data_IF_637497455153
#
_entry.id   IF_637497455153
#
_cell.length_a   1.000
_cell.length_b   1.000
_cell.length_c   1.000
_cell.angle_alpha   90.00
_cell.angle_beta   90.00
_cell.angle_gamma   90.00
#
_symmetry.space_group_name_H-M   'P 1'
#
loop_
_entity.id
_entity.type
_entity.pdbx_description
1 polymer ?
#
# COMPACT_ATOMS: atom_id res chain seq x y z
N UNK A 1 23.45 -10.76 11.35
CA UNK A 1 21.82 -11.32 11.20
C UNK A 1 21.45 -12.36 12.24
N UNK A 2 20.42 -12.84 12.85
CA UNK A 2 19.63 -13.83 13.07
C UNK A 2 19.46 -14.59 12.15
N UNK A 3 19.00 -15.56 11.95
CA UNK A 3 18.52 -16.27 10.94
C UNK A 3 17.07 -16.30 10.76
N UNK A 4 16.34 -15.82 11.72
CA UNK A 4 14.88 -15.32 11.65
C UNK A 4 14.44 -14.22 11.18
N UNK A 5 15.63 -13.27 10.96
CA UNK A 5 15.72 -11.86 10.26
C UNK A 5 15.59 -12.47 8.74
N UNK A 6 16.87 -12.90 8.48
CA UNK A 6 16.86 -13.21 7.20
C UNK A 6 15.80 -13.92 6.42
N UNK A 7 15.12 -15.15 6.86
CA UNK A 7 14.02 -16.03 6.89
C UNK A 7 12.66 -14.95 6.71
N UNK A 8 12.07 -13.92 7.76
CA UNK A 8 11.25 -13.40 7.57
C UNK A 8 11.34 -12.33 6.19
N UNK A 9 12.54 -11.46 6.00
CA UNK A 9 12.79 -11.24 4.72
C UNK A 9 12.36 -11.52 3.41
N UNK A 10 12.65 -12.40 3.35
CA UNK A 10 12.78 -13.61 2.57
C UNK A 10 11.39 -13.98 1.84
N UNK A 11 10.22 -14.30 3.14
CA UNK A 11 9.25 -14.88 3.08
C UNK A 11 8.56 -13.30 2.52
N UNK A 12 8.64 -12.22 3.13
CA UNK A 12 8.26 -11.05 2.83
C UNK A 12 8.37 -10.59 1.74
N UNK A 13 9.30 -10.28 1.03
CA UNK A 13 10.23 -9.95 -0.54
C UNK A 13 9.32 -10.93 -1.58
N UNK A 14 9.14 -12.13 -1.24
CA UNK A 14 8.48 -13.16 -2.07
C UNK A 14 6.84 -13.08 -2.54
N UNK A 15 6.43 -12.96 -1.14
CA UNK A 15 5.24 -12.40 -1.10
C UNK A 15 4.59 -11.30 -1.76
N UNK A 16 5.62 -10.22 -1.77
CA UNK A 16 5.41 -9.13 -2.01
C UNK A 16 5.42 -8.48 -3.43
N UNK A 17 6.46 -9.67 -4.26
CA UNK A 17 6.83 -9.71 -5.24
C UNK A 17 5.35 -10.03 -6.01
N UNK A 18 4.72 -11.61 -5.31
CA UNK A 18 3.45 -12.33 -6.11
C UNK A 18 2.61 -11.06 -6.49
N UNK A 19 2.06 -10.88 -4.91
CA UNK A 19 1.16 -9.39 -4.46
C UNK A 19 1.15 -8.06 -5.42
N UNK A 20 2.18 -7.68 -5.79
CA UNK A 20 2.59 -6.65 -6.52
C UNK A 20 2.39 -6.68 -7.78
N UNK A 21 3.00 -7.56 -8.11
CA UNK A 21 2.91 -8.25 -9.81
C UNK A 21 1.26 -8.67 -10.31
N UNK A 22 0.94 -9.51 -9.45
CA UNK A 22 -0.25 -9.52 -10.07
C UNK A 22 -1.64 -8.58 -9.65
N UNK A 23 -0.73 -7.67 -8.49
CA UNK A 23 -1.92 -6.00 -9.06
C UNK A 23 -1.76 -5.23 -9.67
N UNK A 24 -0.08 -5.65 -10.53
CA UNK A 24 0.46 -4.79 -11.76
C UNK A 24 -0.76 -5.78 -13.05
N UNK A 25 -0.15 -6.82 -12.64
CA UNK A 25 -1.65 -7.80 -13.79
C UNK A 25 -2.85 -7.18 -14.22
N UNK A 26 -3.51 -7.66 -12.82
CA UNK A 26 -4.56 -6.50 -13.00
C UNK A 26 -5.09 -5.71 -13.63
N UNK A 27 -4.38 -4.63 -12.88
CA UNK A 27 -4.75 -3.43 -13.63
C UNK A 27 -4.13 -2.38 -14.84
N UNK A 28 -3.08 -3.52 -14.98
CA UNK A 28 -2.25 -2.47 -16.42
C UNK A 28 -2.58 -3.69 -17.85
N UNK A 29 -2.89 -4.71 -17.94
CA UNK A 29 -2.94 -5.99 -17.96
C UNK A 29 -4.52 -6.89 -18.95
N UNK A 30 -5.07 -7.46 -17.70
CA UNK A 30 -6.18 -7.98 -17.55
C UNK A 30 -7.13 -7.29 -17.90
N UNK A 31 -7.30 -6.31 -17.12
CA UNK A 31 -8.57 -5.58 -17.69
C UNK A 31 -8.80 -5.27 -18.71
N UNK A 32 -7.61 -4.29 -19.51
CA UNK A 32 -7.54 -4.42 -21.11
C UNK A 32 -7.72 -5.50 -21.86
N UNK A 33 -7.37 -6.10 -21.90
CA UNK A 33 -7.64 -8.05 -22.49
C UNK A 33 -9.16 -8.59 -21.96
N UNK A 34 -10.03 -8.22 -20.94
CA UNK A 34 -11.23 -8.03 -20.38
C UNK A 34 -12.29 -7.49 -21.40
N UNK A 35 -11.81 -6.09 -21.72
CA UNK A 35 -12.76 -5.66 -22.59
C UNK A 35 -12.82 -5.86 -23.58
N UNK A 36 -11.82 -6.88 -24.64
CA UNK A 36 -11.89 -7.12 -25.45
C UNK A 36 -12.43 -8.78 -25.77
N UNK A 37 -12.92 -8.81 -24.81
CA UNK A 37 -13.72 -10.39 -24.84
C UNK A 37 -15.41 -10.10 -24.92
N UNK A 38 -15.96 -10.78 -26.03
CA UNK A 38 -17.27 -11.12 -25.87
C UNK A 38 -17.82 -12.07 -25.07
N UNK A 39 -19.22 -12.26 -24.18
CA UNK A 39 -19.83 -12.24 -23.96
C UNK A 39 -19.55 -14.16 -23.37
N UNK A 40 -19.45 -15.09 -24.55
CA UNK A 40 -19.16 -16.31 -24.65
C UNK A 40 -17.93 -16.64 -23.84
N UNK A 41 -16.76 -15.99 -24.90
CA UNK A 41 -15.50 -15.64 -24.17
C UNK A 41 -15.16 -15.29 -22.76
N UNK A 42 -15.62 -14.15 -22.28
CA UNK A 42 -16.12 -13.87 -20.79
C UNK A 42 -16.58 -15.31 -19.88
N UNK A 43 -17.31 -15.73 -20.06
CA UNK A 43 -17.97 -16.80 -19.63
C UNK A 43 -16.89 -18.18 -19.45
N UNK A 44 -16.33 -18.06 -20.15
CA UNK A 44 -15.30 -19.43 -20.51
C UNK A 44 -13.90 -19.02 -19.38
N UNK A 45 -13.43 -17.64 -19.81
CA UNK A 45 -11.87 -17.42 -19.31
C UNK A 45 -12.12 -16.71 -17.70
N UNK A 46 -13.56 -16.18 -17.50
CA UNK A 46 -13.51 -15.51 -16.29
C UNK A 46 -13.24 -16.09 -15.39
N UNK A 47 -14.36 -17.39 -14.87
CA UNK A 47 -14.33 -18.25 -13.74
C UNK A 47 -13.04 -19.27 -13.74
N UNK A 48 -12.22 -18.91 -14.66
CA UNK A 48 -11.16 -20.13 -14.58
C UNK A 48 -9.81 -19.49 -14.19
N UNK A 49 -9.68 -17.88 -14.86
CA UNK A 49 -8.44 -17.17 -14.43
C UNK A 49 -8.79 -16.35 -13.40
N UNK A 50 -9.78 -16.13 -13.08
CA UNK A 50 -9.77 -15.00 -11.97
C UNK A 50 -9.50 -15.39 -10.66
N UNK A 51 -10.48 -16.84 -10.48
CA UNK A 51 -10.43 -17.48 -9.17
C UNK A 51 -8.82 -17.94 -8.45
N UNK A 52 -8.02 -18.69 -9.60
CA UNK A 52 -6.64 -19.08 -9.32
C UNK A 52 -5.70 -17.71 -9.12
N UNK A 53 -5.82 -16.22 -10.02
CA UNK A 53 -5.08 -15.07 -9.74
C UNK A 53 -5.28 -14.41 -8.80
N UNK A 54 -6.85 -14.34 -8.45
CA UNK A 54 -6.87 -13.88 -7.12
C UNK A 54 -6.79 -14.30 -5.29
N UNK A 55 -6.67 -15.62 -5.79
CA UNK A 55 -6.03 -16.67 -4.61
C UNK A 55 -4.93 -16.34 -4.36
N UNK A 56 -3.60 -16.66 -5.33
CA UNK A 56 -2.67 -15.86 -4.82
C UNK A 56 -2.24 -14.62 -4.65
N UNK A 57 -3.13 -13.69 -5.03
CA UNK A 57 -3.43 -12.58 -4.66
C UNK A 57 -3.48 -11.80 -3.33
N UNK A 58 -5.14 -12.35 -3.35
CA UNK A 58 -5.06 -12.36 -2.12
C UNK A 58 -3.97 -12.87 -0.60
N UNK A 59 -3.76 -14.26 -0.81
CA UNK A 59 -2.51 -14.89 0.04
C UNK A 59 -0.94 -13.98 0.07
N UNK A 60 -0.83 -13.62 -1.04
CA UNK A 60 0.61 -12.64 -1.54
C UNK A 60 0.14 -11.67 -0.44
N UNK A 61 -0.71 -11.23 -0.36
CA UNK A 61 -1.23 -9.73 0.44
C UNK A 61 -1.30 -10.33 1.95
N UNK A 62 -1.72 -11.20 2.65
CA UNK A 62 -1.81 -11.37 3.80
C UNK A 62 -0.40 -11.96 4.30
N UNK A 63 0.51 -12.79 3.31
CA UNK A 63 1.33 -13.04 4.17
C UNK A 63 2.88 -11.90 3.88
N UNK A 64 2.64 -10.80 2.88
CA UNK A 64 3.12 -9.62 3.05
C UNK A 64 2.86 -9.09 4.13
N UNK A 65 1.72 -8.68 4.62
CA UNK A 65 1.44 -8.06 5.56
C UNK A 65 1.52 -8.27 7.02
N UNK A 66 1.93 -10.24 7.43
CA UNK A 66 1.86 -10.48 8.52
C UNK A 66 3.26 -10.88 8.44
N UNK A 67 4.36 -10.82 7.56
CA UNK A 67 5.92 -11.02 7.58
C UNK A 67 5.94 -9.58 8.14
N UNK A 68 5.04 -8.56 7.04
CA UNK A 68 6.04 -7.17 7.27
C UNK A 68 5.78 -6.64 8.94
N UNK A 69 4.57 -7.17 9.57
CA UNK A 69 4.67 -7.04 10.73
C UNK A 69 5.73 -7.53 11.96
N UNK A 70 5.85 -8.49 11.80
CA UNK A 70 7.08 -9.16 12.45
C UNK A 70 8.54 -8.59 12.29
N UNK A 71 8.48 -8.00 10.72
CA UNK A 71 9.77 -7.58 10.56
C UNK A 71 9.83 -6.06 11.33
N UNK A 72 8.21 -5.26 10.98
CA UNK A 72 8.26 -4.09 11.63
C UNK A 72 8.53 -3.88 13.21
N UNK A 73 8.17 -4.95 13.74
CA UNK A 73 8.68 -5.46 15.21
C UNK A 73 9.82 -5.79 15.38
N UNK A 74 10.46 -6.76 14.84
CA UNK A 74 12.04 -6.55 14.85
C UNK A 74 12.88 -5.63 14.46
N UNK A 75 13.00 -5.13 13.14
CA UNK A 75 14.05 -4.47 12.95
C UNK A 75 14.13 -3.08 13.41
N UNK A 76 12.34 -2.58 14.21
CA UNK A 76 12.28 -1.19 14.45
C UNK A 76 11.51 -1.14 15.89
N UNK A 77 10.66 -2.02 16.11
CA UNK A 77 10.14 -1.67 17.49
C UNK A 77 10.68 -3.00 18.58
N UNK A 78 12.02 -3.53 18.51
CA UNK A 78 12.46 -4.32 19.12
C UNK A 78 13.50 -3.62 20.39
N UNK A 79 13.13 -3.58 21.63
CA UNK A 79 13.64 -2.64 22.65
C UNK A 79 13.08 -1.48 22.71
N UNK A 80 11.72 -0.98 22.11
CA UNK A 80 11.09 0.17 22.13
C UNK A 80 9.67 0.25 22.22
N UNK A 81 8.97 -0.53 22.76
CA UNK A 81 7.53 -0.69 22.88
C UNK A 81 6.94 -0.45 24.28
N UNK A 82 7.88 0.26 25.30
CA UNK A 82 8.01 0.66 26.57
C UNK A 82 8.00 1.63 26.61
N UNK A 83 7.24 2.54 27.62
CA UNK A 83 7.49 3.99 27.62
C UNK A 83 8.75 4.51 28.10
N UNK A 84 9.71 5.21 27.84
CA UNK A 84 11.02 5.37 28.57
C UNK A 84 12.28 5.25 27.07
N UNK A 85 13.17 5.46 27.68
CA UNK A 85 14.23 5.78 27.04
C UNK A 85 14.21 4.76 25.92
N UNK A 86 14.59 5.02 24.36
CA UNK A 86 14.62 4.26 23.58
C UNK A 86 16.52 3.75 23.84
N UNK A 87 17.14 2.62 23.69
CA UNK A 87 17.84 2.21 23.64
C UNK A 87 18.30 1.21 22.47
N UNK A 88 19.11 1.41 21.54
CA UNK A 88 19.36 0.13 20.07
C UNK A 88 18.11 0.09 19.21
N UNK A 89 17.42 0.74 19.35
CA UNK A 89 16.70 0.12 18.00
C UNK A 89 16.43 1.29 17.21
N UNK A 90 15.36 1.23 15.54
CA UNK A 90 15.41 2.36 14.33
C UNK A 90 14.48 2.96 14.27
N UNK A 91 14.06 3.08 15.40
CA UNK A 91 12.50 4.32 15.68
C UNK A 91 12.77 5.36 16.18
N UNK A 92 14.06 5.70 16.79
CA UNK A 92 14.46 7.40 17.34
C UNK A 92 15.91 7.25 17.68
N UNK A 93 16.06 8.75 17.47
CA UNK A 93 18.06 8.94 17.73
C UNK A 93 18.26 8.23 18.80
N UNK A 94 19.33 7.82 19.40
CA UNK A 94 19.45 7.13 21.02
C UNK A 94 19.56 8.27 21.54
N UNK A 95 18.90 7.98 22.99
CA UNK A 95 18.86 8.98 24.10
C UNK A 95 17.29 9.69 24.21
N UNK A 96 16.53 9.21 22.98
CA UNK A 96 15.15 9.89 22.60
C UNK A 96 14.30 8.78 23.49
N UNK A 97 13.13 9.56 24.56
CA UNK A 97 12.25 8.77 24.98
C UNK A 97 11.06 8.49 23.81
N UNK A 98 10.79 7.38 24.30
CA UNK A 98 9.36 6.56 23.88
C UNK A 98 8.03 7.37 24.54
N UNK A 99 7.68 8.28 23.42
CA UNK A 99 6.36 8.74 24.45
C UNK A 99 5.41 8.18 23.74
N UNK A 100 3.92 8.63 24.44
CA UNK A 100 1.98 8.65 24.44
C UNK A 100 2.14 8.43 22.75
N UNK A 101 2.79 10.02 22.47
CA UNK A 101 2.70 9.55 21.01
C UNK A 101 3.11 9.27 20.05
N UNK A 102 4.29 8.48 20.36
CA UNK A 102 4.83 7.46 19.12
C UNK A 102 3.51 6.38 19.28
N UNK A 103 3.03 6.12 19.78
CA UNK A 103 1.99 4.93 20.34
C UNK A 103 0.39 5.00 19.65
N UNK A 104 0.25 6.29 19.80
CA UNK A 104 -0.81 6.60 19.00
C UNK A 104 -0.51 7.39 17.63
N UNK A 105 0.25 7.30 17.35
CA UNK A 105 0.95 7.72 15.40
C UNK A 105 1.23 5.96 15.38
N UNK A 106 2.08 4.91 15.89
CA UNK A 106 1.60 3.65 15.70
C UNK A 106 0.40 3.12 15.12
N UNK A 107 -1.02 3.79 16.13
CA UNK A 107 -1.98 3.44 16.18
C UNK A 107 -2.56 3.69 15.01
N UNK A 108 -2.48 5.26 14.31
CA UNK A 108 -3.18 6.01 13.64
C UNK A 108 -2.44 4.96 12.19
N UNK A 109 -0.95 4.48 12.01
CA UNK A 109 -0.79 4.16 10.95
C UNK A 109 -1.28 2.64 10.36
N UNK A 110 -2.56 1.62 11.51
CA UNK A 110 -2.78 0.79 11.53
C UNK A 110 -4.75 1.29 11.46
N UNK A 111 -4.89 2.13 12.14
CA UNK A 111 -6.61 2.50 12.04
C UNK A 111 -6.51 3.11 10.50
N UNK A 112 -5.79 4.10 10.37
CA UNK A 112 -5.83 4.98 9.12
C UNK A 112 -6.55 4.20 7.81
N UNK A 113 -6.48 2.86 7.86
CA UNK A 113 -7.64 2.16 6.94
C UNK A 113 -9.04 2.29 6.72
N UNK A 114 -9.82 2.86 8.15
CA UNK A 114 -11.21 3.19 8.29
C UNK A 114 -10.93 4.34 7.81
N UNK A 115 -10.48 5.39 8.74
CA UNK A 115 -10.44 6.58 7.82
C UNK A 115 -10.36 6.75 6.46
N UNK A 116 -9.36 5.66 5.52
CA UNK A 116 -9.17 6.34 4.13
C UNK A 116 -10.54 5.21 3.92
N UNK A 117 -11.23 3.96 4.16
CA UNK A 117 -12.24 3.63 3.78
C UNK A 117 -13.42 4.15 3.65
N UNK A 118 -13.77 4.70 5.27
CA UNK A 118 -14.69 5.93 5.21
C UNK A 118 -14.98 6.94 4.05
N UNK A 119 -13.59 7.71 4.34
CA UNK A 119 -13.26 9.13 2.88
C UNK A 119 -14.11 8.75 1.49
N UNK A 120 -13.33 7.48 1.31
CA UNK A 120 -13.54 6.65 -0.01
C UNK A 120 -14.74 6.12 0.04
N UNK A 121 -16.00 6.32 0.72
CA UNK A 121 -17.33 5.67 0.74
C UNK A 121 -17.98 7.24 0.68
N UNK A 122 -17.41 8.45 1.19
CA UNK A 122 -18.36 9.72 1.17
C UNK A 122 -18.41 10.42 0.19
N UNK A 123 -19.73 11.35 -0.07
CA UNK A 123 -19.76 12.04 -1.42
C UNK A 123 -18.47 12.52 -1.91
N UNK A 124 -17.69 12.96 -0.94
CA UNK A 124 -15.87 13.61 -1.64
C UNK A 124 -15.25 12.63 -2.55
N UNK A 125 -15.16 11.09 -2.56
CA UNK A 125 -15.43 10.83 -3.94
C UNK A 125 -15.63 10.65 -4.79
N UNK A 126 -16.76 11.36 -4.95
CA UNK A 126 -17.28 12.05 -6.47
C UNK A 126 -16.45 12.89 -7.08
N UNK A 127 -15.23 13.48 -6.41
CA UNK A 127 -14.72 14.68 -6.78
C UNK A 127 -12.98 14.01 -6.51
N UNK A 128 -12.83 13.31 -7.95
CA UNK A 128 -11.68 12.45 -8.11
C UNK A 128 -10.32 13.26 -7.43
N UNK A 129 -10.23 14.86 -8.42
CA UNK A 129 -8.83 15.76 -7.41
C UNK A 129 -9.64 16.59 -6.14
N UNK A 130 -10.37 16.69 -5.61
CA UNK A 130 -10.64 17.30 -4.48
C UNK A 130 -9.89 16.11 -3.32
N UNK A 131 -10.72 14.90 -3.74
CA UNK A 131 -10.33 13.57 -2.73
C UNK A 131 -8.91 13.35 -3.15
N UNK A 132 -8.23 13.40 -4.06
CA UNK A 132 -6.92 13.28 -4.27
C UNK A 132 -5.60 14.85 -3.23
N UNK A 133 -6.63 15.48 -3.44
CA UNK A 133 -5.69 16.15 -2.39
C UNK A 133 -5.91 16.31 -1.17
N UNK A 134 -7.04 16.08 -0.72
CA UNK A 134 -7.50 15.58 0.44
C UNK A 134 -6.63 14.52 1.27
N UNK A 135 -6.33 13.30 0.26
CA UNK A 135 -5.38 12.44 0.71
C UNK A 135 -4.28 12.39 0.60
N UNK A 136 -3.50 13.74 0.04
CA UNK A 136 -2.26 14.16 -0.23
C UNK A 136 -1.82 14.73 1.48
N UNK A 137 -2.69 15.78 1.40
CA UNK A 137 -2.93 16.67 2.77
C UNK A 137 -2.64 15.39 4.11
N UNK A 138 -3.61 14.65 3.62
CA UNK A 138 -3.57 13.65 5.28
C UNK A 138 -2.25 13.23 5.30
N UNK A 139 -1.92 12.30 4.47
CA UNK A 139 -0.53 11.56 4.19
C UNK A 139 0.66 12.61 4.49
N UNK A 140 0.57 13.92 4.42
CA UNK A 140 1.44 14.82 4.85
C UNK A 140 1.33 15.23 6.20
N UNK A 141 -0.10 15.46 6.67
CA UNK A 141 -0.24 15.57 8.29
C UNK A 141 0.53 14.20 9.00
N UNK A 142 0.55 12.90 8.65
CA UNK A 142 0.85 11.83 9.39
C UNK A 142 1.96 11.96 9.32
N UNK A 143 3.00 11.95 8.11
CA UNK A 143 4.20 11.97 8.37
C UNK A 143 5.06 12.94 8.70
N UNK A 144 4.09 14.57 9.40
CA UNK A 144 4.70 15.50 9.88
C UNK A 144 4.91 15.65 11.42
N UNK A 145 3.70 14.38 11.27
CA UNK A 145 3.25 14.38 13.28
C UNK A 145 4.41 12.85 13.28
N UNK A 146 4.97 12.19 12.52
CA UNK A 146 6.03 11.23 13.24
C UNK A 146 6.78 11.62 13.58
N UNK A 147 7.04 12.39 12.29
CA UNK A 147 8.81 12.88 12.41
C UNK A 147 8.71 14.69 13.96
N UNK A 148 7.92 15.24 13.85
CA UNK A 148 7.78 16.03 14.94
C UNK A 148 6.99 15.76 16.32
N UNK A 149 6.14 15.04 16.53
CA UNK A 149 5.61 14.69 17.63
C UNK A 149 5.59 13.57 17.94
N UNK A 150 5.69 12.54 17.35
CA UNK A 150 6.54 10.98 17.39
C UNK A 150 8.20 10.95 17.77
N UNK A 151 8.53 12.16 17.31
CA UNK A 151 10.40 11.93 16.80
C UNK A 151 10.61 10.76 16.19
N UNK A 152 10.32 10.64 15.41
CA UNK A 152 10.90 9.19 14.40
C UNK A 152 11.57 9.76 13.72
N UNK A 153 13.04 8.71 13.75
CA UNK A 153 13.72 9.15 12.59
C UNK A 153 13.62 8.83 10.88
N UNK A 154 14.07 9.00 10.19
CA UNK A 154 14.16 9.29 9.07
C UNK A 154 13.69 7.92 8.57
N UNK A 155 14.29 6.74 9.18
CA UNK A 155 14.04 5.51 8.02
C UNK A 155 12.22 4.84 9.01
N UNK A 156 12.57 5.52 10.18
CA UNK A 156 11.17 5.09 10.83
C UNK A 156 10.05 5.59 10.50
N UNK A 157 9.48 6.97 10.19
CA UNK A 157 8.69 7.46 9.77
C UNK A 157 8.55 7.18 8.29
N UNK A 158 9.48 6.45 7.35
CA UNK A 158 9.14 5.93 6.04
C UNK A 158 8.38 4.24 6.11
N UNK A 159 9.22 3.96 6.92
CA UNK A 159 8.83 1.96 6.90
C UNK A 159 7.37 2.41 7.67
N UNK A 160 6.86 3.42 8.63
CA UNK A 160 5.49 3.20 9.21
C UNK A 160 4.53 3.59 7.88
N UNK A 161 4.42 4.82 6.81
CA UNK A 161 3.93 5.33 6.06
C UNK A 161 4.25 4.00 5.37
N UNK A 162 4.75 3.36 4.85
CA UNK A 162 4.89 1.94 4.09
C UNK A 162 4.09 1.43 4.44
N UNK A 163 3.79 0.73 5.88
CA UNK A 163 2.99 -0.06 6.51
C UNK A 163 1.96 0.61 6.27
N UNK A 164 1.26 2.12 6.68
CA UNK A 164 -0.01 2.43 6.55
C UNK A 164 -0.29 2.03 5.24
N UNK A 165 0.42 2.35 4.20
CA UNK A 165 -0.07 1.98 2.77
C UNK A 165 -0.15 0.35 2.40
N UNK A 166 0.28 -0.60 3.11
CA UNK A 166 0.36 -1.77 3.15
C UNK A 166 -0.98 -2.54 4.24
N UNK A 167 -1.51 -2.06 4.96
CA UNK A 167 -2.33 -2.37 5.57
C UNK A 167 -3.73 -1.72 5.20
N UNK A 168 -4.09 -0.38 4.48
CA UNK A 168 -4.60 0.09 3.49
C UNK A 168 -4.71 -1.10 2.49
N UNK A 169 -3.84 -1.16 1.45
CA UNK A 169 -4.15 -2.45 0.32
C UNK A 169 -4.26 -3.38 0.47
N UNK A 170 -3.76 -4.85 1.66
CA UNK A 170 -4.25 -5.53 2.43
C UNK A 170 -5.89 -5.60 2.76
N UNK A 171 -6.20 -4.63 3.44
CA UNK A 171 -7.41 -4.43 3.72
C UNK A 171 -8.53 -4.46 2.50
N UNK A 172 -8.03 -3.70 1.63
CA UNK A 172 -8.42 -3.20 0.47
C UNK A 172 -8.97 -4.87 -0.59
N UNK A 173 -8.28 -5.99 -0.47
CA UNK A 173 -8.30 -6.97 -1.09
C UNK A 173 -8.70 -8.26 -0.24
N UNK A 174 -8.57 -8.25 1.13
CA UNK A 174 -9.55 -9.32 1.68
C UNK A 174 -10.52 -8.83 2.05
N UNK A 175 -10.96 -7.33 2.32
CA UNK A 175 -12.61 -6.65 2.76
C UNK A 175 -13.77 -6.26 1.60
N UNK A 176 -12.67 -5.65 0.70
CA UNK A 176 -13.49 -4.74 -1.00
C UNK A 176 -13.23 -5.62 -1.88
N UNK A 177 -12.45 -6.16 -2.30
CA UNK A 177 -12.16 -6.56 -3.77
C UNK A 177 -12.82 -8.20 -3.52
N UNK A 178 -12.05 -9.42 -2.81
CA UNK A 178 -12.02 -10.36 -2.77
C UNK A 178 -13.91 -10.41 -2.44
N UNK A 179 -14.58 -10.03 -1.81
CA UNK A 179 -16.17 -10.60 -1.75
C UNK A 179 -16.77 -10.09 -2.81
N UNK A 180 -16.73 -9.00 -3.60
CA UNK A 180 -16.74 -7.99 -4.65
C UNK A 180 -16.86 -9.03 -6.19
N UNK A 181 -15.40 -9.64 -5.31
CA UNK A 181 -15.00 -10.42 -6.83
C UNK A 181 -15.95 -11.97 -6.92
N UNK A 182 -16.06 -12.61 -5.71
CA UNK A 182 -16.82 -13.44 -5.41
C UNK A 182 -17.84 -13.07 -6.31
N UNK A 183 -19.09 -12.20 -6.19
CA UNK A 183 -20.12 -11.88 -6.91
C UNK A 183 -19.99 -11.79 -8.18
N UNK A 184 -18.96 -11.13 -8.63
CA UNK A 184 -18.78 -11.02 -9.87
C UNK A 184 -18.59 -12.37 -10.94
N UNK A 185 -17.82 -12.96 -10.43
CA UNK A 185 -16.83 -14.43 -11.07
C UNK A 185 -18.14 -15.01 -10.94
N UNK A 186 -19.02 -15.06 -9.90
CA UNK A 186 -20.32 -16.23 -9.69
C UNK A 186 -21.71 -15.71 -11.08
N UNK A 187 -21.98 -14.62 -11.03
CA UNK A 187 -23.13 -13.93 -11.75
C UNK A 187 -22.45 -14.22 -13.64
N UNK A 188 -21.09 -13.94 -13.90
CA UNK A 188 -20.73 -14.58 -14.94
C UNK A 188 -20.38 -15.41 -15.47
N UNK A 189 -20.12 -16.17 -14.53
CA UNK A 189 -20.10 -17.92 -14.22
C UNK A 189 -21.74 -18.56 -14.97
N UNK A 190 -22.64 -18.06 -14.02
CA UNK A 190 -24.23 -18.41 -14.83
C UNK A 190 -24.36 -17.44 -15.90
N UNK A 191 -23.80 -16.62 -16.42
CA UNK A 191 -24.11 -15.97 -17.72
C UNK A 191 -25.08 -15.19 -17.27
N UNK A 192 -25.44 -14.49 -16.23
CA UNK A 192 -26.16 -13.31 -15.68
C UNK A 192 -24.92 -12.30 -15.95
N UNK A 193 -25.77 -10.67 -15.83
CA UNK A 193 -24.84 -9.69 -15.88
C UNK A 193 -24.33 -9.50 -14.09
N UNK A 194 -22.93 -8.90 -14.24
CA UNK A 194 -22.59 -9.04 -12.46
C UNK A 194 -23.28 -7.46 -12.71
N UNK A 195 -23.29 -6.97 -11.18
CA UNK A 195 -23.63 -5.80 -10.28
C UNK A 195 -22.63 -5.13 -10.41
N UNK A 196 -23.02 -3.79 -11.33
CA UNK A 196 -22.10 -2.59 -11.89
C UNK A 196 -21.65 -1.71 -10.37
N UNK A 197 -22.12 -1.76 -9.33
CA UNK A 197 -22.05 -1.25 -8.14
C UNK A 197 -20.77 -2.01 -7.65
N UNK A 198 -20.82 -3.32 -7.69
CA UNK A 198 -19.67 -4.26 -7.33
C UNK A 198 -18.34 -4.14 -8.41
N UNK A 199 -18.63 -4.11 -9.28
CA UNK A 199 -17.42 -4.10 -10.30
C UNK A 199 -16.60 -2.93 -10.20
N UNK A 200 -17.26 -1.51 -9.88
CA UNK A 200 -16.81 -0.20 -9.71
C UNK A 200 -16.25 -0.36 -8.75
N UNK A 201 -16.77 -0.75 -7.43
CA UNK A 201 -15.83 -1.14 -5.50
C UNK A 201 -14.28 -1.59 -6.29
N UNK A 202 -14.77 -2.80 -6.61
CA UNK A 202 -13.12 -3.51 -7.03
C UNK A 202 -12.37 -3.10 -7.63
N UNK A 203 -13.05 -2.35 -8.96
CA UNK A 203 -11.92 -1.77 -9.81
C UNK A 203 -11.22 -0.39 -9.25
N UNK A 204 -12.16 0.38 -8.22
CA UNK A 204 -11.46 1.56 -7.83
C UNK A 204 -10.49 1.06 -6.81
N UNK A 205 -11.22 0.29 -5.58
CA UNK A 205 -9.66 -0.23 -4.82
C UNK A 205 -8.85 -1.19 -5.24
N UNK A 206 -8.97 -1.92 -6.61
CA UNK A 206 -7.93 -2.45 -7.03
C UNK A 206 -6.82 -1.22 -7.92
N UNK A 207 -7.63 0.09 -8.40
CA UNK A 207 -6.47 1.49 -8.82
C UNK A 207 -5.60 1.86 -8.11
N UNK A 208 -6.60 2.47 -6.74
CA UNK A 208 -5.98 2.42 -5.00
C UNK A 208 -4.83 1.99 -4.68
N UNK A 209 -4.71 0.46 -4.48
CA UNK A 209 -3.75 -0.11 -4.38
C UNK A 209 -2.29 0.11 -5.60
N UNK A 210 -3.00 -0.05 -6.69
CA UNK A 210 -1.63 0.59 -7.35
C UNK A 210 -0.90 1.61 -7.38
N UNK A 211 -1.82 2.77 -7.24
CA UNK A 211 -1.13 4.07 -6.67
C UNK A 211 -0.67 4.48 -5.83
N UNK A 212 -1.08 3.39 -4.46
CA UNK A 212 -0.33 2.92 -3.10
C UNK A 212 0.84 2.03 -3.26
N UNK A 213 1.09 1.41 -4.43
CA UNK A 213 1.96 0.12 -4.56
C UNK A 213 3.38 1.34 -4.40
N UNK A 214 3.67 1.83 -5.63
CA UNK A 214 4.87 2.49 -6.03
C UNK A 214 5.75 3.22 -4.44
N UNK A 215 4.98 4.32 -3.99
CA UNK A 215 5.67 5.07 -2.77
C UNK A 215 5.58 4.06 -2.21
N UNK A 216 4.90 3.26 -1.69
CA UNK A 216 5.13 1.84 -0.87
C UNK A 216 6.33 1.09 -1.35
N UNK A 217 6.61 0.91 -2.19
CA UNK A 217 7.74 0.18 -2.82
C UNK A 217 9.37 0.89 -2.01
N UNK A 218 9.17 2.23 -2.22
CA UNK A 218 10.17 3.07 -1.71
C UNK A 218 10.57 3.40 -0.31
N UNK A 219 9.36 3.30 0.55
CA UNK A 219 9.75 3.10 1.53
C UNK A 219 10.00 1.62 2.16
N UNK A 220 9.86 0.92 1.70
CA UNK A 220 10.56 -0.68 1.72
C UNK A 220 11.87 -0.63 1.27
N UNK A 221 12.36 0.08 0.60
CA UNK A 221 13.99 0.01 0.22
C UNK A 221 14.77 1.24 1.14
N UNK A 222 14.20 1.49 2.41
CA UNK A 222 14.56 2.04 3.06
C UNK A 222 15.97 2.57 3.04
N UNK A 223 16.80 1.58 3.36
CA UNK A 223 17.96 1.19 4.18
C UNK A 223 18.81 1.76 2.62
N UNK A 224 18.24 1.36 1.51
CA UNK A 224 19.15 2.47 0.13
C UNK A 224 18.78 3.66 0.08
N UNK A 225 17.88 4.73 0.99
CA UNK A 225 17.24 5.85 0.76
C UNK A 225 17.53 6.63 1.86
N UNK A 226 18.92 6.27 2.69
CA UNK A 226 19.32 7.21 3.75
C UNK A 226 19.78 8.13 3.17
N UNK A 227 20.64 8.48 1.97
CA UNK A 227 21.00 9.84 1.47
C UNK A 227 20.28 10.91 1.43
N UNK A 228 18.46 10.35 1.66
CA UNK A 228 18.02 11.37 1.72
C UNK A 228 17.21 11.45 3.08
N UNK A 229 17.31 11.48 3.99
CA UNK A 229 17.71 11.54 5.25
C UNK A 229 17.88 12.81 6.01
N UNK A 230 18.24 14.41 5.05
CA UNK A 230 18.50 15.42 5.14
C UNK A 230 20.05 15.63 5.33
N UNK A 231 20.17 17.02 5.23
CA UNK A 231 21.76 17.24 5.52
C UNK A 231 22.35 17.19 3.92
N UNK A 232 21.99 16.15 3.34
CA UNK A 232 22.33 15.72 1.39
C UNK A 232 21.38 16.73 0.82
N UNK A 233 21.79 16.90 -0.25
CA UNK A 233 21.34 17.48 -1.08
C UNK A 233 20.44 19.03 -0.95
N UNK A 234 21.09 19.35 0.21
CA UNK A 234 20.90 21.04 0.70
C UNK A 234 19.31 21.06 1.71
N UNK A 235 18.91 19.58 1.53
CA UNK A 235 17.85 19.92 2.23
C UNK A 235 18.08 19.38 4.02
N UNK A 236 18.01 20.68 5.13
CA UNK A 236 17.64 20.27 6.46
C UNK A 236 16.81 19.22 6.55
N UNK A 237 17.28 18.07 7.72
CA UNK A 237 16.58 17.18 8.07
C UNK A 237 15.39 17.27 8.86
N UNK A 238 15.06 18.65 9.46
CA UNK A 238 13.49 18.80 9.64
C UNK A 238 12.65 18.98 8.69
N UNK A 239 13.23 18.68 7.32
CA UNK A 239 12.26 18.94 6.28
C UNK A 239 12.72 17.74 4.92
N UNK A 240 12.97 16.31 6.15
CA UNK A 240 13.34 15.27 5.40
C UNK A 240 11.99 14.57 4.87
N UNK A 241 10.44 14.63 5.83
CA UNK A 241 9.46 14.36 5.16
C UNK A 241 8.76 14.86 3.88
N UNK A 242 8.88 16.07 3.84
CA UNK A 242 9.29 16.54 2.29
C UNK A 242 9.51 15.99 0.76
N UNK A 243 10.45 15.43 1.05
CA UNK A 243 11.24 14.04 0.40
C UNK A 243 10.26 13.28 0.12
N UNK A 244 9.52 12.51 1.61
CA UNK A 244 8.84 11.17 0.56
C UNK A 244 7.67 11.91 0.78
N UNK A 245 6.65 13.22 0.76
CA UNK A 245 6.01 13.65 -0.04
C UNK A 245 6.14 13.72 -1.46
N UNK A 246 7.34 14.31 -1.89
CA UNK A 246 7.73 13.97 -3.44
C UNK A 246 7.54 12.89 -3.88
N UNK A 247 8.04 11.93 -3.14
CA UNK A 247 8.14 10.75 -3.86
C UNK A 247 6.84 10.06 -4.27
N UNK A 248 6.04 10.27 -3.18
CA UNK A 248 4.29 10.07 -2.79
C UNK A 248 3.81 10.64 -4.44
N UNK A 249 4.15 11.90 -4.33
CA UNK A 249 3.40 12.64 -5.58
C UNK A 249 4.22 12.15 -6.61
N UNK A 250 5.61 11.99 -6.79
CA UNK A 250 5.98 11.24 -8.04
C UNK A 250 5.63 9.53 -8.18
N UNK A 251 5.72 9.19 -7.30
CA UNK A 251 5.27 7.71 -7.56
C UNK A 251 3.38 7.77 -8.41
N UNK A 252 2.66 8.73 -7.41
CA UNK A 252 1.43 8.51 -7.90
C UNK A 252 1.37 8.86 -9.62
N UNK A 253 2.13 9.99 -10.12
CA UNK A 253 2.33 10.16 -11.55
C UNK A 253 2.89 9.62 -12.39
N UNK A 254 3.90 8.49 -11.89
CA UNK A 254 4.25 7.35 -12.83
C UNK A 254 3.03 6.22 -12.81
N UNK A 255 2.73 5.70 -12.01
CA UNK A 255 1.41 4.85 -11.92
C UNK A 255 0.55 5.69 -12.60
N UNK A 256 -0.02 6.94 -12.74
CA UNK A 256 -0.70 7.62 -13.63
C UNK A 256 -0.37 7.23 -15.42
N UNK A 257 0.96 7.62 -15.37
CA UNK A 257 1.41 7.47 -16.67
C UNK A 257 1.43 6.25 -17.50
N UNK A 258 1.46 5.11 -16.53
CA UNK A 258 1.23 3.77 -16.94
C UNK A 258 0.13 2.98 -16.99
N UNK A 259 -0.50 3.93 -16.29
CA UNK A 259 -2.32 3.76 -16.90
C UNK A 259 -2.16 4.37 -17.93
N UNK A 260 -2.33 5.33 -18.42
CA UNK A 260 -2.60 6.27 -19.29
C UNK A 260 -2.07 5.09 -20.75
N UNK A 261 -0.61 4.61 -20.69
CA UNK A 261 -0.09 4.00 -21.57
C UNK A 261 -0.18 2.58 -21.63
N UNK A 262 -0.80 1.66 -20.52
CA UNK A 262 -1.64 0.50 -20.61
C UNK A 262 -2.70 0.51 -21.18
N UNK A 263 -3.69 1.33 -21.32
CA UNK A 263 -4.80 1.25 -22.38
C UNK A 263 -4.89 1.09 -23.88
N UNK A 264 -3.37 1.82 -24.42
CA UNK A 264 -3.11 1.85 -25.64
C UNK A 264 -2.41 0.81 -26.33
N UNK A 265 -1.63 -0.06 -25.41
CA UNK A 265 -0.87 -1.18 -25.52
C UNK A 265 -1.96 -2.27 -26.30
N UNK A 266 -1.76 -2.51 -27.45
CA UNK A 266 -2.38 -3.46 -28.49
C UNK A 266 -1.76 -5.04 -28.45
N UNK A 267 -2.49 -5.89 -28.43
CA UNK A 267 -2.38 -7.17 -29.05
C UNK A 267 -1.88 -7.55 -30.10
N UNK A 268 -0.80 -8.74 -30.49
CA UNK A 268 -0.71 -8.85 -31.80
C UNK A 268 -1.13 -10.40 -32.68
#
# INVERSE_FOLDING_TARGET
MDLMHALFKWIHIIAGITWIGLLYFFNWINGHVAATLDADSKKKVVPELMPRALYFFRWGAAWTWVTGLVLLYVIFWNGSLTMGESAGNLMFEAGTEVTMSAHILLLVVFAGVFIYDFLYKSALASNVRVITIVSFVLIGAVVYLMQHVAMFDYRAFNIHLGTMFGTMMAFNVWFRIWPAQQSIITSIKNGEAPDGDLVALAGSRSKHNTYLSVPLIWTMINQHTTYFAGGNLGIPSEYSWLVLLGIVALGWHIVWQLYKKSGQVKGF
#
